data_IF_522396451794
#
_entry.id   IF_522396451794
#
_cell.length_a   1.000
_cell.length_b   1.000
_cell.length_c   1.000
_cell.angle_alpha   90.00
_cell.angle_beta   90.00
_cell.angle_gamma   90.00
#
_symmetry.space_group_name_H-M   'P 1'
#
loop_
_entity.id
_entity.type
_entity.pdbx_description
1 polymer ?
#
# COMPACT_ATOMS: atom_id res chain seq x y z
N UNK A 1 -38.61 -44.54 9.94
CA UNK A 1 -37.12 -44.64 9.69
C UNK A 1 -36.16 -43.59 8.36
N UNK A 2 -36.37 -42.08 8.33
CA UNK A 2 -36.58 -41.33 7.19
C UNK A 2 -34.81 -41.75 6.23
N UNK A 3 -35.38 -42.22 5.64
CA UNK A 3 -33.67 -42.41 4.85
C UNK A 3 -33.22 -41.01 4.54
N UNK A 4 -31.88 -40.21 5.14
CA UNK A 4 -31.95 -39.12 4.41
C UNK A 4 -31.25 -38.63 3.29
N UNK A 5 -32.06 -38.40 2.04
CA UNK A 5 -31.54 -38.45 0.49
C UNK A 5 -30.02 -37.61 0.49
N UNK A 6 -29.25 -38.94 0.14
CA UNK A 6 -27.55 -38.02 -0.55
C UNK A 6 -27.98 -36.62 -1.46
N UNK A 7 -27.82 -35.43 -0.84
CA UNK A 7 -27.45 -34.63 -1.93
C UNK A 7 -26.45 -34.84 -3.15
N UNK A 8 -26.63 -35.40 -4.01
CA UNK A 8 -25.62 -35.17 -5.18
C UNK A 8 -24.76 -33.81 -5.03
N UNK A 9 -23.26 -34.04 -4.80
CA UNK A 9 -22.56 -32.88 -4.84
C UNK A 9 -22.60 -32.79 -6.00
N UNK A 10 -23.06 -30.97 -5.78
CA UNK A 10 -22.89 -30.38 -7.38
C UNK A 10 -21.73 -30.43 -7.79
N UNK A 11 -20.99 -30.60 -8.91
CA UNK A 11 -19.81 -30.19 -9.12
C UNK A 11 -19.17 -28.56 -8.82
N UNK A 12 -17.92 -28.48 -8.61
CA UNK A 12 -18.33 -27.17 -7.91
C UNK A 12 -17.76 -26.02 -9.76
N UNK A 13 -18.85 -25.42 -9.32
CA UNK A 13 -18.62 -24.14 -10.92
C UNK A 13 -17.44 -23.69 -10.57
N UNK A 14 -16.07 -23.51 -11.65
CA UNK A 14 -15.55 -22.93 -11.54
C UNK A 14 -15.35 -21.52 -11.67
N UNK A 15 -14.08 -20.89 -10.38
CA UNK A 15 -14.00 -19.39 -10.78
C UNK A 15 -13.47 -19.13 -12.31
N UNK A 16 -14.25 -18.11 -12.76
CA UNK A 16 -14.53 -18.06 -13.80
C UNK A 16 -13.40 -16.52 -13.99
N UNK A 17 -12.21 -16.60 -14.41
CA UNK A 17 -11.42 -15.81 -14.01
C UNK A 17 -10.96 -14.87 -15.60
N UNK A 18 -11.33 -13.53 -15.24
CA UNK A 18 -11.05 -12.59 -16.58
C UNK A 18 -9.65 -12.97 -16.81
N UNK A 19 -10.09 -12.67 -18.44
CA UNK A 19 -8.35 -12.56 -19.09
C UNK A 19 -7.36 -11.82 -18.24
N UNK A 20 -6.05 -11.85 -18.20
CA UNK A 20 -5.10 -10.75 -17.77
C UNK A 20 -4.88 -9.99 -18.73
N UNK A 21 -4.72 -9.25 -18.07
CA UNK A 21 -4.01 -7.57 -18.47
C UNK A 21 -4.09 -5.70 -17.97
N UNK A 22 -3.65 -5.02 -18.39
CA UNK A 22 -3.40 -4.28 -17.76
C UNK A 22 -4.77 -3.20 -18.09
N UNK A 23 -4.89 -2.65 -16.77
CA UNK A 23 -6.16 -1.90 -16.38
C UNK A 23 -5.79 -0.62 -16.51
N UNK A 24 -6.06 0.28 -17.09
CA UNK A 24 -5.79 1.50 -17.51
C UNK A 24 -7.24 2.53 -17.29
N UNK A 25 -7.28 3.69 -16.09
CA UNK A 25 -8.33 4.34 -15.79
C UNK A 25 -8.41 5.28 -17.05
N UNK A 26 -9.79 5.35 -17.60
CA UNK A 26 -9.52 6.75 -18.78
C UNK A 26 -9.77 7.37 -17.81
N UNK A 27 -10.17 8.10 -16.65
CA UNK A 27 -10.56 9.06 -15.81
C UNK A 27 -9.77 9.86 -15.64
N UNK A 28 -9.94 10.85 -15.27
CA UNK A 28 -8.56 11.55 -14.41
C UNK A 28 -8.82 11.98 -12.94
N UNK A 29 -8.33 11.33 -12.21
CA UNK A 29 -8.33 11.59 -10.72
C UNK A 29 -9.72 12.68 -10.65
N UNK A 30 -10.51 12.51 -9.10
CA UNK A 30 -11.47 12.62 -8.74
C UNK A 30 -10.60 13.75 -7.65
N UNK A 31 -10.61 15.01 -7.87
CA UNK A 31 -9.90 16.17 -6.50
C UNK A 31 -11.62 16.61 -5.79
N UNK A 32 -11.37 16.13 -4.01
CA UNK A 32 -12.43 16.37 -3.51
C UNK A 32 -12.35 17.74 -2.67
N UNK A 33 -10.70 17.41 -2.28
CA UNK A 33 -10.06 19.06 -1.99
C UNK A 33 -9.52 20.11 -2.78
N UNK A 34 -9.54 20.62 -2.60
CA UNK A 34 -9.26 22.18 -2.87
C UNK A 34 -7.80 22.17 -2.78
N UNK A 35 -7.07 23.52 -3.50
CA UNK A 35 -5.63 23.08 -3.54
C UNK A 35 -4.85 23.99 -2.44
N UNK A 36 -5.92 24.54 -1.79
CA UNK A 36 -5.46 25.31 -0.50
C UNK A 36 -5.33 23.92 0.76
N UNK A 37 -6.86 23.49 0.60
CA UNK A 37 -6.98 22.89 1.75
C UNK A 37 -5.28 21.46 1.27
N UNK A 38 -4.96 21.09 0.42
CA UNK A 38 -4.32 20.28 -0.11
C UNK A 38 -2.42 20.74 0.78
N UNK A 39 -2.56 22.05 0.23
CA UNK A 39 -1.54 22.85 0.86
C UNK A 39 -1.71 22.77 2.67
N UNK A 40 -2.87 23.22 3.36
CA UNK A 40 -3.22 23.38 4.56
C UNK A 40 -2.63 21.77 5.66
N UNK A 41 -2.80 20.55 4.51
CA UNK A 41 -2.89 19.54 5.08
C UNK A 41 -1.59 18.98 4.79
N UNK A 42 -0.26 19.34 3.86
CA UNK A 42 0.73 19.27 3.50
C UNK A 42 1.66 20.04 4.92
N UNK A 43 1.13 21.37 5.03
CA UNK A 43 2.37 22.07 5.69
C UNK A 43 1.90 21.31 7.26
N UNK A 44 0.36 20.82 7.56
CA UNK A 44 0.22 20.43 9.23
C UNK A 44 0.90 19.06 8.77
N UNK A 45 0.93 18.37 8.10
CA UNK A 45 1.66 16.62 8.44
C UNK A 45 3.30 17.09 8.67
N UNK A 46 4.25 17.70 7.50
CA UNK A 46 5.35 18.30 8.08
C UNK A 46 5.28 18.71 9.62
N UNK A 47 4.68 19.56 10.29
CA UNK A 47 4.76 20.17 11.49
C UNK A 47 4.62 19.48 12.47
N UNK A 48 3.96 18.15 12.61
CA UNK A 48 3.83 16.72 13.10
C UNK A 48 5.02 16.30 12.95
N UNK A 49 6.22 15.82 11.77
CA UNK A 49 7.15 15.43 11.68
C UNK A 49 7.70 16.24 12.48
N UNK A 50 7.89 17.08 12.39
CA UNK A 50 9.17 17.93 12.98
C UNK A 50 8.72 17.92 14.30
N UNK A 51 7.65 18.18 15.31
CA UNK A 51 7.64 18.76 16.24
C UNK A 51 7.44 17.27 17.49
N UNK A 52 6.29 16.63 16.82
CA UNK A 52 6.01 15.12 17.35
C UNK A 52 6.82 13.93 16.85
N UNK A 53 7.33 13.84 15.66
CA UNK A 53 8.05 12.48 14.57
C UNK A 53 7.39 11.80 15.54
N UNK A 54 8.29 10.52 14.81
CA UNK A 54 7.64 9.48 14.78
C UNK A 54 9.09 8.16 15.68
N UNK A 55 8.72 7.53 16.13
CA UNK A 55 9.22 6.11 17.07
C UNK A 55 9.93 4.71 16.21
N UNK A 56 11.34 5.24 16.02
CA UNK A 56 12.12 3.96 15.28
C UNK A 56 12.65 2.81 16.21
N UNK A 57 11.78 1.66 16.28
CA UNK A 57 12.38 0.75 17.31
C UNK A 57 13.62 -0.02 16.69
N UNK A 58 14.24 -0.23 15.49
CA UNK A 58 15.24 -0.05 14.53
C UNK A 58 16.29 0.69 15.21
N UNK A 59 17.55 -0.10 15.73
CA UNK A 59 19.24 0.98 15.87
C UNK A 59 18.95 1.50 14.60
N UNK A 60 19.59 0.33 13.24
CA UNK A 60 19.90 0.81 12.52
C UNK A 60 19.54 1.77 11.72
N UNK A 61 17.75 2.00 11.53
CA UNK A 61 17.34 2.94 11.21
C UNK A 61 17.59 4.36 11.69
N UNK A 62 17.40 4.23 12.66
CA UNK A 62 18.05 5.77 13.31
C UNK A 62 19.54 6.04 13.16
N UNK A 63 20.10 5.30 13.00
CA UNK A 63 21.79 5.72 12.78
C UNK A 63 21.38 6.31 10.75
N UNK A 64 20.63 5.60 10.07
CA UNK A 64 20.89 5.89 8.68
C UNK A 64 20.00 7.29 8.82
N UNK A 65 19.18 7.41 9.49
CA UNK A 65 17.66 8.80 9.86
C UNK A 65 19.66 9.74 10.22
N UNK A 66 19.56 9.55 11.63
CA UNK A 66 20.38 10.70 11.80
C UNK A 66 21.41 11.25 10.77
N UNK A 67 22.07 9.89 9.98
CA UNK A 67 23.13 10.52 8.87
C UNK A 67 22.79 11.20 7.98
N UNK A 68 20.99 11.13 7.36
CA UNK A 68 21.15 12.22 6.84
C UNK A 68 20.25 13.81 7.17
N UNK A 69 20.64 13.70 8.75
CA UNK A 69 20.60 15.11 9.17
C UNK A 69 19.17 15.01 10.19
N UNK A 70 18.25 13.76 9.96
CA UNK A 70 17.31 13.68 11.14
C UNK A 70 17.49 14.07 12.54
N UNK A 71 16.55 14.59 13.23
CA UNK A 71 16.99 14.63 15.15
C UNK A 71 16.16 13.50 15.51
N UNK A 72 17.59 12.64 16.60
CA UNK A 72 17.60 11.34 16.65
C UNK A 72 17.45 11.50 18.41
N UNK A 73 16.76 10.99 19.07
CA UNK A 73 16.58 10.79 20.24
C UNK A 73 16.56 9.07 20.99
N UNK A 74 17.58 8.84 21.12
CA UNK A 74 17.89 7.59 21.76
C UNK A 74 17.29 6.98 22.99
N UNK A 75 17.04 7.76 23.85
CA UNK A 75 16.19 7.16 25.15
C UNK A 75 14.89 6.82 24.95
N UNK A 76 14.26 6.98 23.86
CA UNK A 76 12.71 7.12 23.45
C UNK A 76 12.77 6.15 22.32
N UNK A 77 13.18 6.11 21.29
CA UNK A 77 13.78 6.08 20.06
C UNK A 77 13.31 7.23 18.94
N UNK A 78 12.88 8.24 19.97
CA UNK A 78 12.02 9.11 18.89
C UNK A 78 13.33 9.88 17.31
N UNK A 79 12.38 9.81 16.29
CA UNK A 79 12.95 10.45 15.07
C UNK A 79 11.94 11.74 14.96
N UNK A 80 12.63 12.81 14.97
CA UNK A 80 12.11 14.29 14.09
C UNK A 80 12.52 14.58 13.16
N UNK A 81 11.70 15.23 12.11
CA UNK A 81 12.02 15.36 10.59
C UNK A 81 12.04 17.24 10.84
N UNK A 82 13.05 17.52 9.68
CA UNK A 82 13.03 19.36 9.58
C UNK A 82 12.33 18.93 8.06
N UNK A 83 11.30 19.67 8.21
CA UNK A 83 10.47 19.78 6.52
C UNK A 83 11.31 20.51 5.41
N UNK A 84 12.17 20.51 5.16
CA UNK A 84 13.00 20.80 4.14
C UNK A 84 14.02 19.28 3.70
N UNK A 85 14.44 18.65 4.82
CA UNK A 85 14.73 17.53 4.87
C UNK A 85 13.98 16.19 3.68
N UNK A 86 12.77 16.46 4.92
CA UNK A 86 11.55 15.70 3.91
C UNK A 86 11.57 15.72 2.73
N UNK A 87 11.39 17.33 2.55
CA UNK A 87 11.15 17.27 0.87
C UNK A 87 12.31 16.97 -0.11
N UNK A 88 13.31 17.36 0.38
CA UNK A 88 14.56 17.05 -0.51
C UNK A 88 14.55 15.20 -0.99
N UNK A 89 13.97 14.60 0.03
CA UNK A 89 14.48 13.12 0.01
C UNK A 89 12.62 12.65 -0.47
N UNK A 90 11.75 13.65 -0.81
CA UNK A 90 10.17 13.54 -1.66
C UNK A 90 10.60 13.78 -2.86
N UNK A 91 11.52 14.77 -3.38
CA UNK A 91 12.08 14.79 -4.62
C UNK A 91 12.79 14.20 -5.28
N UNK A 92 13.86 13.49 -4.62
CA UNK A 92 14.40 12.03 -4.93
C UNK A 92 13.35 10.59 -5.11
N UNK A 93 12.38 10.96 -4.92
CA UNK A 93 11.30 9.41 -5.56
C UNK A 93 10.81 9.77 -6.78
N UNK A 94 10.92 8.99 -7.95
CA UNK A 94 10.12 8.46 -8.67
C UNK A 94 8.93 8.95 -9.08
N UNK A 95 8.75 9.55 -9.67
CA UNK A 95 7.14 9.98 -9.93
C UNK A 95 6.42 8.39 -10.63
N UNK A 96 6.94 7.66 -11.41
CA UNK A 96 6.65 6.54 -12.03
C UNK A 96 7.11 5.68 -12.02
N UNK A 97 7.39 4.08 -11.73
CA UNK A 97 8.64 3.18 -12.02
C UNK A 97 7.77 1.62 -12.56
N UNK A 98 8.59 0.78 -12.99
CA UNK A 98 7.80 -0.61 -13.42
C UNK A 98 7.96 -1.76 -12.46
N UNK A 99 7.59 -2.41 -11.91
CA UNK A 99 8.12 -3.85 -11.39
C UNK A 99 7.76 -4.56 -12.29
N UNK A 100 8.65 -5.36 -12.50
CA UNK A 100 9.39 -6.11 -12.98
C UNK A 100 8.78 -7.52 -12.87
N UNK A 101 8.01 -8.24 -13.73
CA UNK A 101 8.03 -9.51 -13.46
C UNK A 101 8.68 -11.00 -14.38
N UNK A 102 9.09 -11.97 -13.80
CA UNK A 102 9.44 -13.13 -14.72
C UNK A 102 9.42 -12.80 -16.43
N UNK A 103 7.95 -12.87 -16.28
CA UNK A 103 7.56 -13.03 -17.79
C UNK A 103 6.81 -11.37 -17.86
N UNK A 104 7.80 -10.79 -18.91
CA UNK A 104 7.30 -9.47 -18.85
C UNK A 104 6.41 -8.72 -19.59
N UNK A 105 5.34 -10.19 -20.11
CA UNK A 105 3.84 -9.74 -20.31
C UNK A 105 3.36 -8.92 -19.08
N UNK A 106 3.52 -9.67 -17.58
CA UNK A 106 2.87 -9.33 -16.15
C UNK A 106 3.76 -8.34 -16.14
N UNK A 107 4.20 -7.34 -16.42
CA UNK A 107 5.05 -6.53 -15.93
C UNK A 107 3.93 -5.10 -14.99
N UNK A 108 4.09 -4.70 -13.80
CA UNK A 108 3.04 -3.81 -13.60
C UNK A 108 3.63 -2.38 -13.50
N UNK A 109 2.79 -1.19 -14.02
CA UNK A 109 3.43 -0.02 -14.13
C UNK A 109 2.47 0.61 -12.73
N UNK A 110 3.50 1.27 -11.83
CA UNK A 110 2.89 2.31 -10.92
C UNK A 110 3.40 3.68 -11.35
N UNK A 111 2.16 4.57 -12.03
CA UNK A 111 1.88 5.90 -12.88
C UNK A 111 1.35 6.44 -12.89
N UNK A 112 0.23 6.35 -12.07
CA UNK A 112 -0.43 6.94 -12.06
C UNK A 112 -2.24 6.82 -12.74
N UNK A 113 -1.73 5.86 -13.72
CA UNK A 113 -2.66 5.14 -14.47
C UNK A 113 -3.33 3.71 -14.38
N UNK A 114 -2.51 3.18 -14.62
CA UNK A 114 -2.89 1.28 -14.27
C UNK A 114 -3.43 1.35 -13.03
N UNK A 115 -4.22 0.40 -12.77
CA UNK A 115 -5.05 -0.02 -11.72
C UNK A 115 -4.44 -1.26 -12.01
N UNK A 116 -3.56 -1.79 -10.75
CA UNK A 116 -3.00 -3.15 -10.19
C UNK A 116 -3.92 -3.69 -9.49
N UNK A 117 -4.50 -5.21 -9.75
CA UNK A 117 -4.93 -5.77 -8.79
C UNK A 117 -4.16 -6.85 -7.95
N UNK A 118 -4.15 -6.68 -6.99
CA UNK A 118 -3.33 -7.85 -5.88
C UNK A 118 -4.33 -8.41 -4.76
N UNK A 119 -3.48 -9.94 -4.51
CA UNK A 119 -4.44 -10.53 -3.61
C UNK A 119 -3.88 -10.03 -2.10
N UNK A 120 -5.12 -10.10 -1.27
CA UNK A 120 -4.96 -9.64 -0.31
C UNK A 120 -3.76 -10.09 0.60
N UNK A 121 -3.28 -9.64 1.28
CA UNK A 121 -1.66 -9.96 2.52
C UNK A 121 -2.35 -10.21 4.14
N UNK A 122 -1.94 -11.07 4.61
CA UNK A 122 -2.21 -11.38 6.19
C UNK A 122 -3.22 -11.93 6.69
N UNK A 123 -4.07 -12.77 5.86
CA UNK A 123 -5.16 -13.06 6.38
C UNK A 123 -5.17 -14.23 6.96
N UNK A 124 -4.96 -14.49 8.18
CA UNK A 124 -5.14 -15.66 8.87
C UNK A 124 -5.93 -16.73 8.80
N UNK A 125 -7.21 -16.06 8.24
CA UNK A 125 -8.17 -17.52 7.99
C UNK A 125 -8.85 -17.23 6.82
N UNK A 126 -9.25 -18.25 5.90
CA UNK A 126 -10.23 -18.43 4.63
C UNK A 126 -11.56 -18.61 4.85
N UNK A 127 -12.42 -18.35 3.56
CA UNK A 127 -13.77 -19.05 4.26
C UNK A 127 -13.85 -19.32 2.63
N UNK A 128 -14.48 -20.71 2.91
CA UNK A 128 -14.81 -21.75 2.20
C UNK A 128 -15.81 -21.43 0.94
N UNK A 129 -15.74 -20.92 -0.03
CA UNK A 129 -17.29 -20.38 -1.05
C UNK A 129 -18.41 -21.23 -1.46
N UNK A 130 -17.13 -22.62 -1.75
CA UNK A 130 -17.64 -23.46 -2.52
C UNK A 130 -18.75 -24.60 -1.17
N UNK A 131 -17.60 -25.14 -0.49
CA UNK A 131 -18.46 -26.13 0.47
C UNK A 131 -18.45 -25.29 2.02
N UNK A 132 -18.20 -24.16 2.29
CA UNK A 132 -18.94 -23.67 3.69
C UNK A 132 -17.66 -23.98 4.49
N UNK A 133 -18.08 -22.63 5.42
CA UNK A 133 -16.67 -22.91 6.84
C UNK A 133 -15.45 -22.86 7.02
N UNK A 134 -14.48 -22.94 7.20
CA UNK A 134 -13.63 -21.82 7.59
C UNK A 134 -12.27 -22.85 7.34
#
# INVERSE_FOLDING_TARGET
MVRRKSNKRTKPRGIEQLSSGRVVNPLTPISILSEDEVASLHSASLEVLQKHGMRFSLPEARAILKKAGANVSESDAMVRFDPDLVMEYVAKSPAAFTLHARNPVHDLHLDNRHINFSCVSSAPHTTDTLNGRR
#
